data_IF_993941545443
#
_entry.id   IF_993941545443
#
_cell.length_a   1.000
_cell.length_b   1.000
_cell.length_c   1.000
_cell.angle_alpha   90.00
_cell.angle_beta   90.00
_cell.angle_gamma   90.00
#
_symmetry.space_group_name_H-M   'P 1'
#
loop_
_entity.id
_entity.type
_entity.pdbx_description
1 polymer ?
#
# COMPACT_ATOMS: atom_id res chain seq x y z
N UNK A 1 -26.83 3.14 1.43
CA UNK A 1 -26.65 2.33 0.74
C UNK A 1 -24.78 1.94 0.32
N UNK A 2 -23.88 3.03 -0.51
CA UNK A 2 -22.72 2.87 -0.61
C UNK A 2 -21.90 3.03 0.56
N UNK A 3 -21.84 3.23 1.35
CA UNK A 3 -20.96 3.85 2.37
C UNK A 3 -20.41 2.96 3.90
N UNK A 4 -22.10 1.99 3.76
CA UNK A 4 -21.79 0.75 4.92
C UNK A 4 -21.43 -0.63 4.52
N UNK A 5 -21.63 -0.57 2.89
CA UNK A 5 -20.54 -2.10 1.78
C UNK A 5 -19.14 -1.31 2.47
N UNK A 6 -18.67 -0.61 2.18
CA UNK A 6 -17.38 -0.56 2.82
C UNK A 6 -16.76 -1.06 4.31
N UNK A 7 -17.67 -0.90 4.84
CA UNK A 7 -16.94 -1.80 6.42
C UNK A 7 -17.17 -2.90 6.08
N UNK A 8 -18.66 -3.62 5.68
CA UNK A 8 -18.54 -5.19 5.23
C UNK A 8 -17.89 -5.48 4.78
N UNK A 9 -17.60 -5.19 3.30
CA UNK A 9 -16.87 -5.48 2.44
C UNK A 9 -14.96 -5.27 2.59
N UNK A 10 -14.66 -4.70 3.84
CA UNK A 10 -13.06 -4.72 4.32
C UNK A 10 -13.07 -6.07 4.94
N UNK A 11 -14.00 -6.20 5.95
CA UNK A 11 -14.04 -6.73 7.45
C UNK A 11 -14.11 -8.82 6.85
N UNK A 12 -15.00 -8.59 6.01
CA UNK A 12 -15.83 -9.88 5.36
C UNK A 12 -14.90 -10.86 3.90
N UNK A 13 -14.03 -9.85 3.29
CA UNK A 13 -13.23 -10.23 2.46
C UNK A 13 -11.72 -10.80 3.01
N UNK A 14 -11.31 -10.38 3.76
CA UNK A 14 -10.27 -10.75 5.20
C UNK A 14 -10.15 -12.26 5.03
N UNK A 15 -11.46 -12.94 5.35
CA UNK A 15 -11.55 -14.66 5.69
C UNK A 15 -12.31 -15.13 4.95
N UNK A 16 -13.08 -14.82 3.96
CA UNK A 16 -14.21 -16.12 2.78
C UNK A 16 -13.85 -15.75 0.95
N UNK A 17 -12.65 -15.15 1.26
CA UNK A 17 -12.53 -15.11 -0.86
C UNK A 17 -10.78 -16.42 -0.73
N UNK A 18 -10.87 -17.30 -0.45
CA UNK A 18 -10.42 -18.02 -1.16
C UNK A 18 -10.61 -18.52 -2.59
N UNK A 19 -10.58 -17.27 -3.45
CA UNK A 19 -10.09 -17.38 -5.01
C UNK A 19 -8.81 -17.34 -4.61
N UNK A 20 -8.25 -18.14 -5.43
CA UNK A 20 -7.29 -18.29 -5.53
C UNK A 20 -6.35 -17.19 -6.83
N UNK A 21 -5.87 -16.12 -6.00
CA UNK A 21 -5.39 -14.99 -6.44
C UNK A 21 -3.84 -15.56 -7.13
N UNK A 22 -3.65 -15.36 -8.40
CA UNK A 22 -2.16 -15.45 -8.62
C UNK A 22 -1.39 -14.59 -8.47
N UNK A 23 -0.39 -15.52 -8.34
CA UNK A 23 1.00 -14.88 -7.42
C UNK A 23 1.50 -13.62 -8.72
N UNK A 24 1.47 -12.12 -8.02
CA UNK A 24 2.00 -11.27 -9.01
C UNK A 24 3.71 -11.89 -9.68
N UNK A 25 4.07 -11.31 -10.70
CA UNK A 25 4.73 -11.48 -11.61
C UNK A 25 6.09 -10.15 -11.19
N UNK A 26 7.11 -10.42 -10.46
CA UNK A 26 8.25 -10.09 -10.34
C UNK A 26 9.50 -9.99 -10.82
N UNK A 27 10.65 -9.43 -11.24
CA UNK A 27 11.90 -10.10 -12.20
C UNK A 27 12.37 -8.82 -12.05
N UNK A 28 14.40 -9.04 -11.57
CA UNK A 28 15.38 -8.31 -11.98
C UNK A 28 16.23 -8.83 -12.94
N UNK A 29 16.15 -7.70 -13.98
CA UNK A 29 17.16 -7.70 -15.10
C UNK A 29 18.54 -6.71 -15.00
N UNK A 30 19.68 -7.02 -15.10
CA UNK A 30 20.80 -7.01 -14.98
C UNK A 30 21.65 -7.26 -15.52
N UNK A 31 22.76 -6.63 -15.61
CA UNK A 31 24.68 -6.40 -16.27
C UNK A 31 25.15 -6.03 -15.35
N UNK A 32 24.90 -5.56 -14.16
CA UNK A 32 26.26 -4.75 -13.41
C UNK A 32 26.06 -3.26 -13.75
N UNK A 33 25.78 -3.13 -14.79
CA UNK A 33 25.92 -1.69 -15.22
C UNK A 33 24.48 -0.68 -15.60
N UNK A 34 23.08 -1.94 -15.85
CA UNK A 34 21.94 -1.29 -16.22
C UNK A 34 21.37 -2.54 -15.20
N UNK A 35 20.68 -1.82 -14.06
CA UNK A 35 20.18 -2.70 -13.38
C UNK A 35 18.08 -2.07 -13.66
N UNK A 36 17.47 -2.83 -13.55
CA UNK A 36 16.01 -2.69 -14.36
C UNK A 36 15.01 -3.51 -13.49
N UNK A 37 13.94 -3.17 -12.30
CA UNK A 37 12.59 -3.70 -11.61
C UNK A 37 11.20 -4.01 -12.35
N UNK A 38 10.72 -5.23 -12.93
CA UNK A 38 9.98 -5.38 -13.48
C UNK A 38 9.06 -5.68 -12.62
N UNK A 39 7.45 -5.83 -12.74
CA UNK A 39 5.76 -6.06 -11.79
C UNK A 39 4.81 -6.19 -12.67
N UNK A 40 4.11 -7.22 -12.59
CA UNK A 40 2.81 -7.15 -13.06
C UNK A 40 1.82 -7.56 -11.50
N UNK A 41 1.47 -6.91 -11.41
CA UNK A 41 0.30 -6.64 -10.02
C UNK A 41 -0.78 -7.71 -10.09
N UNK A 42 -1.22 -8.67 -9.86
CA UNK A 42 -1.78 -9.28 -10.37
C UNK A 42 -3.15 -9.09 -8.83
N UNK A 43 -4.58 -8.98 -8.91
CA UNK A 43 -5.04 -8.28 -7.23
C UNK A 43 -6.52 -8.20 -8.30
N UNK A 44 -7.65 -8.41 -7.55
CA UNK A 44 -8.93 -8.10 -7.39
C UNK A 44 -9.35 -6.84 -7.39
N UNK A 45 -8.66 -5.81 -6.93
CA UNK A 45 -8.76 -4.44 -7.05
C UNK A 45 -8.19 -3.66 -7.97
N UNK A 46 -9.63 -2.95 -9.29
CA UNK A 46 -9.32 -2.11 -9.95
C UNK A 46 -8.57 -1.03 -9.72
N UNK A 47 -8.73 -0.47 -8.68
CA UNK A 47 -8.56 1.15 -7.99
C UNK A 47 -7.00 1.29 -7.77
N UNK A 48 -6.36 0.99 -8.57
CA UNK A 48 -4.61 1.15 -8.60
C UNK A 48 -4.20 2.32 -8.64
N UNK A 49 -3.04 3.24 -8.30
CA UNK A 49 -2.58 4.05 -8.19
C UNK A 49 -0.90 4.23 -7.67
N UNK A 50 -0.62 4.90 -8.59
CA UNK A 50 1.00 5.73 -8.74
C UNK A 50 0.73 6.97 -7.82
N UNK A 51 1.79 7.39 -6.45
CA UNK A 51 1.97 8.40 -5.68
C UNK A 51 3.38 8.27 -5.86
N UNK A 52 3.61 10.08 -5.26
CA UNK A 52 5.07 10.61 -5.14
C UNK A 52 5.00 11.29 -3.69
N UNK A 53 6.10 11.58 -3.15
CA UNK A 53 6.30 11.54 -2.09
C UNK A 53 7.95 12.40 -1.98
N UNK A 54 8.01 13.59 -2.24
CA UNK A 54 9.12 14.39 -2.21
C UNK A 54 10.15 14.10 -0.39
N UNK A 55 11.72 14.26 -1.01
CA UNK A 55 12.46 13.72 0.36
C UNK A 55 11.66 14.97 1.37
N UNK A 56 11.91 14.40 2.49
CA UNK A 56 11.60 15.08 3.93
C UNK A 56 12.93 14.81 4.76
N UNK A 57 12.94 15.07 5.93
CA UNK A 57 13.80 15.54 6.96
C UNK A 57 14.41 14.22 7.15
N UNK A 58 14.98 13.57 6.82
CA UNK A 58 15.86 12.12 6.91
C UNK A 58 15.48 10.88 6.33
N UNK A 59 14.65 11.16 5.20
CA UNK A 59 14.10 10.48 4.15
C UNK A 59 14.29 10.46 2.60
N UNK A 60 14.48 9.81 2.10
CA UNK A 60 14.51 9.80 0.54
C UNK A 60 13.50 10.14 -0.05
N UNK A 61 13.10 10.72 -1.24
CA UNK A 61 12.06 11.25 -2.09
C UNK A 61 11.42 9.83 -2.63
N UNK A 62 10.20 9.31 -2.79
CA UNK A 62 9.48 8.19 -3.68
C UNK A 62 8.68 7.88 -4.58
N UNK A 63 8.71 7.22 -5.20
CA UNK A 63 7.51 6.60 -6.13
C UNK A 63 6.76 5.82 -5.81
N UNK A 64 5.71 5.30 -5.49
CA UNK A 64 5.10 4.31 -5.00
C UNK A 64 4.16 3.51 -5.87
N UNK A 65 3.69 2.22 -5.93
CA UNK A 65 2.48 1.58 -6.91
C UNK A 65 2.12 0.98 -5.83
N UNK A 66 0.21 0.74 -5.85
CA UNK A 66 -0.49 0.02 -4.95
C UNK A 66 -1.58 0.18 -5.55
N UNK A 67 -2.67 1.28 -4.43
CA UNK A 67 -4.04 0.93 -4.56
C UNK A 67 -4.81 2.10 -3.51
N UNK A 68 -6.00 2.25 -3.61
CA UNK A 68 -6.43 3.56 -3.22
C UNK A 68 -6.60 3.73 -1.68
N UNK A 69 -6.08 2.34 -1.01
CA UNK A 69 -6.14 2.55 0.20
C UNK A 69 -4.89 2.60 1.01
N UNK A 70 -3.96 3.52 0.11
CA UNK A 70 -2.85 3.96 0.72
C UNK A 70 -1.75 2.56 1.28
N UNK A 71 -1.79 1.33 0.63
CA UNK A 71 -1.08 0.55 0.74
C UNK A 71 0.15 0.33 -0.34
N UNK A 72 1.11 0.40 -0.28
CA UNK A 72 2.56 0.38 -1.70
C UNK A 72 2.54 -1.05 -1.41
N UNK A 73 2.44 -1.49 -2.73
CA UNK A 73 2.57 -2.56 -3.12
C UNK A 73 4.55 -2.69 -3.52
N UNK A 74 4.99 -1.37 -4.34
CA UNK A 74 6.06 -1.94 -4.69
C UNK A 74 6.67 -0.11 -4.81
N UNK A 75 7.59 0.59 -5.17
CA UNK A 75 8.64 1.26 -5.19
C UNK A 75 9.66 1.47 -5.58
N UNK A 76 9.73 2.67 -5.90
CA UNK A 76 11.55 3.55 -6.23
C UNK A 76 11.89 4.60 -5.42
N UNK A 77 12.99 4.86 -4.69
CA UNK A 77 13.50 5.89 -4.15
C UNK A 77 14.48 6.14 -5.29
N UNK A 78 14.79 7.92 -4.60
CA UNK A 78 15.86 8.94 -4.99
C UNK A 78 16.84 7.94 -5.36
N UNK A 79 17.66 7.14 -4.56
CA UNK A 79 18.82 6.27 -4.46
C UNK A 79 18.66 5.40 -5.39
N UNK A 80 18.05 4.99 -6.31
CA UNK A 80 17.76 3.60 -7.26
C UNK A 80 17.65 2.25 -6.10
N UNK A 81 16.77 2.60 -4.92
CA UNK A 81 16.68 1.18 -4.05
C UNK A 81 15.59 1.36 -4.80
N UNK A 82 14.56 -0.35 -5.03
CA UNK A 82 13.33 -0.12 -5.37
C UNK A 82 12.85 -1.44 -4.75
N UNK A 83 11.54 -1.98 -4.63
CA UNK A 83 10.86 -3.27 -3.98
C UNK A 83 9.55 -3.62 -4.62
N UNK A 84 8.81 -4.68 -4.50
CA UNK A 84 8.04 -5.25 -4.89
C UNK A 84 7.69 -6.26 -3.82
N UNK A 85 6.37 -6.70 -3.23
CA UNK A 85 5.59 -7.91 -2.74
C UNK A 85 5.31 -8.98 -3.40
N UNK A 86 5.91 -10.30 -3.28
CA UNK A 86 5.51 -11.12 -4.17
C UNK A 86 4.62 -12.01 -3.28
N UNK A 87 3.36 -12.16 -3.74
CA UNK A 87 2.45 -13.24 -2.92
C UNK A 87 2.47 -14.58 -4.18
N UNK A 88 2.57 -15.75 -3.06
CA UNK A 88 2.79 -17.17 -3.36
C UNK A 88 2.48 -18.00 -2.74
N UNK A 89 2.14 -19.46 -3.33
CA UNK A 89 1.81 -20.60 -3.20
C UNK A 89 2.27 -20.87 -2.37
N UNK A 90 2.17 -21.71 -1.30
CA UNK A 90 3.32 -22.47 0.09
C UNK A 90 3.84 -23.28 -1.01
N UNK A 91 4.65 -23.35 -0.70
CA UNK A 91 5.98 -24.32 -0.70
C UNK A 91 7.43 -23.65 -1.85
N UNK A 92 6.52 -22.64 -2.65
CA UNK A 92 7.23 -22.14 -4.13
C UNK A 92 8.59 -21.45 -3.52
N UNK A 93 8.43 -20.47 -2.63
CA UNK A 93 9.35 -19.33 -2.12
C UNK A 93 9.42 -19.21 -0.95
N UNK A 94 10.91 -18.55 -0.39
CA UNK A 94 10.49 -18.43 0.94
C UNK A 94 9.62 -17.93 2.15
N UNK A 95 8.34 -18.48 2.29
CA UNK A 95 7.58 -18.20 3.00
C UNK A 95 7.07 -19.40 3.95
N UNK A 96 7.38 -19.20 5.07
CA UNK A 96 7.13 -20.11 6.10
C UNK A 96 5.71 -19.80 7.01
N UNK A 97 4.78 -20.65 7.23
CA UNK A 97 3.92 -20.11 8.11
C UNK A 97 3.74 -20.10 9.74
N UNK A 98 4.97 -20.68 10.15
CA UNK A 98 5.48 -20.93 11.83
C UNK A 98 6.73 -19.81 11.62
N UNK A 99 6.97 -18.88 10.70
CA UNK A 99 7.60 -17.95 10.83
C UNK A 99 6.96 -16.66 12.13
N UNK A 100 7.68 -16.11 13.17
CA UNK A 100 7.29 -15.48 13.86
C UNK A 100 8.43 -14.28 14.38
N UNK A 101 8.12 -12.84 14.03
CA UNK A 101 9.26 -12.54 14.18
C UNK A 101 9.89 -12.23 15.41
N UNK A 102 11.06 -12.21 15.57
CA UNK A 102 12.10 -12.19 16.56
C UNK A 102 11.60 -11.17 17.81
N UNK A 103 11.02 -11.66 19.00
CA UNK A 103 10.60 -10.49 20.34
C UNK A 103 11.28 -9.06 20.36
N UNK A 104 12.55 -9.35 19.64
CA UNK A 104 13.85 -7.79 20.29
C UNK A 104 13.44 -7.14 19.08
N UNK A 105 13.09 -7.38 18.13
CA UNK A 105 13.53 -6.71 16.68
C UNK A 105 12.21 -5.52 17.09
N UNK A 106 12.58 -4.42 16.85
CA UNK A 106 11.24 -3.35 16.39
C UNK A 106 10.54 -3.45 15.95
N UNK A 107 9.50 -3.15 16.73
CA UNK A 107 7.90 -3.13 15.34
C UNK A 107 7.88 -1.07 14.64
N UNK A 108 7.58 -1.08 13.89
CA UNK A 108 7.07 -0.04 13.34
C UNK A 108 5.22 -0.53 12.62
N UNK A 109 5.29 1.20 12.95
CA UNK A 109 3.80 1.32 12.55
C UNK A 109 4.02 1.75 10.90
N UNK A 110 2.94 1.39 10.39
CA UNK A 110 2.69 1.53 8.98
C UNK A 110 3.00 0.76 8.66
N UNK A 111 3.43 0.79 7.14
CA UNK A 111 3.50 -0.61 5.89
C UNK A 111 5.72 -0.16 6.20
N UNK A 112 6.33 -1.28 6.53
CA UNK A 112 7.26 -1.26 6.87
C UNK A 112 8.30 -1.60 5.38
N UNK A 113 7.50 -1.58 3.99
CA UNK A 113 8.39 -1.54 3.01
C UNK A 113 9.03 -0.02 2.59
N UNK A 114 7.74 0.80 2.88
CA UNK A 114 7.68 2.17 2.67
C UNK A 114 8.84 2.65 3.65
N UNK A 115 9.05 2.54 5.44
CA UNK A 115 9.83 2.73 5.95
C UNK A 115 11.28 2.30 5.54
N UNK A 116 11.10 1.59 4.69
CA UNK A 116 12.73 0.75 4.22
C UNK A 116 13.04 1.87 3.01
N UNK A 117 12.16 1.80 1.82
CA UNK A 117 12.03 2.55 1.38
C UNK A 117 12.62 3.84 1.14
N UNK A 118 12.12 4.72 2.15
CA UNK A 118 12.49 6.01 2.47
C UNK A 118 13.71 6.66 2.54
N UNK A 119 14.51 5.03 4.09
CA UNK A 119 15.50 5.36 4.77
C UNK A 119 16.99 4.28 4.19
N UNK A 120 16.66 3.56 3.17
CA UNK A 120 17.70 2.40 2.71
C UNK A 120 18.13 3.11 1.13
N UNK A 121 19.27 3.04 1.07
CA UNK A 121 19.78 3.26 -0.03
C UNK A 121 20.52 2.31 -1.21
N UNK A 122 20.64 0.81 -0.85
CA UNK A 122 20.67 -0.17 -1.02
C UNK A 122 20.64 -1.65 -0.43
N UNK A 123 20.33 -2.75 -1.21
CA UNK A 123 20.38 -3.95 -0.54
C UNK A 123 20.60 -4.12 0.52
N UNK A 124 21.99 -4.00 0.70
CA UNK A 124 22.69 -3.96 2.16
C UNK A 124 22.19 -3.52 3.04
N UNK A 125 21.54 -2.33 2.92
CA UNK A 125 21.02 -1.31 4.17
C UNK A 125 19.30 -2.10 3.92
N UNK A 126 18.96 -2.47 3.19
CA UNK A 126 17.32 -2.94 3.44
C UNK A 126 17.43 -4.47 3.93
N UNK A 127 18.74 -5.66 3.78
CA UNK A 127 19.10 -6.53 4.67
C UNK A 127 19.20 -6.24 6.24
N UNK A 128 19.75 -5.04 6.32
CA UNK A 128 20.48 -4.24 8.12
C UNK A 128 18.76 -3.81 8.60
N UNK A 129 18.02 -3.51 7.63
CA UNK A 129 16.55 -3.03 8.01
C UNK A 129 15.65 -4.20 8.84
N UNK A 130 15.58 -5.39 8.28
CA UNK A 130 15.08 -6.13 8.12
C UNK A 130 15.72 -6.86 9.46
N UNK A 131 16.77 -7.00 9.45
CA UNK A 131 17.80 -7.66 10.82
C UNK A 131 17.63 -6.50 12.09
N UNK A 132 16.44 -5.53 12.16
CA UNK A 132 16.52 -4.42 12.66
C UNK A 132 15.15 -4.26 13.19
N UNK A 133 14.15 -4.21 12.21
CA UNK A 133 12.14 -3.78 12.28
C UNK A 133 11.85 -5.67 12.06
N UNK A 134 10.62 -5.45 12.93
CA UNK A 134 10.27 -6.91 12.32
C UNK A 134 9.44 -6.59 11.65
N UNK A 135 8.93 -7.99 10.80
CA UNK A 135 7.75 -7.62 9.74
C UNK A 135 7.17 -9.18 9.32
N UNK A 136 5.52 -9.00 9.91
CA UNK A 136 5.26 -10.37 10.18
C UNK A 136 4.78 -10.66 8.89
N UNK A 137 4.94 -10.29 7.48
CA UNK A 137 4.08 -10.41 6.45
C UNK A 137 4.66 -11.76 5.73
N UNK A 138 6.13 -11.53 5.87
CA UNK A 138 7.02 -12.74 5.59
C UNK A 138 6.52 -14.10 5.90
N UNK A 139 5.45 -14.66 6.66
CA UNK A 139 5.15 -15.67 6.86
C UNK A 139 4.65 -16.10 6.10
N UNK A 140 3.49 -15.27 4.46
CA UNK A 140 2.65 -15.15 3.69
C UNK A 140 3.13 -14.84 2.37
N UNK A 141 4.14 -13.87 2.30
CA UNK A 141 4.74 -13.36 1.38
C UNK A 141 6.09 -12.97 1.27
N UNK A 142 6.29 -12.62 -0.08
CA UNK A 142 8.38 -12.68 0.08
C UNK A 142 8.68 -11.08 -0.30
N UNK A 143 9.54 -10.49 -0.07
CA UNK A 143 9.71 -9.37 -0.59
C UNK A 143 10.93 -9.31 -1.57
N UNK A 144 11.06 -8.99 -2.84
CA UNK A 144 12.12 -8.98 -4.16
C UNK A 144 12.28 -6.99 -3.63
N UNK A 145 13.58 -7.07 -3.16
CA UNK A 145 14.65 -5.66 -3.25
C UNK A 145 15.79 -5.55 -3.91
N UNK A 146 15.99 -4.41 -5.49
CA UNK A 146 17.09 -4.51 -5.48
C UNK A 146 17.46 -2.88 -5.73
N UNK A 147 18.82 -2.85 -6.08
CA UNK A 147 19.40 -1.01 -6.05
C UNK A 147 20.10 -0.87 -7.75
N UNK A 148 20.61 0.41 -8.03
CA UNK A 148 21.16 0.62 -8.98
C UNK A 148 22.53 -0.29 -9.33
N UNK A 149 23.24 -0.94 -8.07
CA UNK A 149 23.94 -1.53 -8.21
C UNK A 149 24.51 -2.43 -9.01
N UNK A 150 23.25 -3.13 -9.31
CA UNK A 150 22.41 -4.82 -9.66
C UNK A 150 21.93 -5.67 -8.61
N UNK A 151 22.58 -5.43 -7.36
CA UNK A 151 21.88 -6.07 -6.55
C UNK A 151 20.84 -6.35 -6.15
N UNK A 152 20.69 -7.40 -5.78
CA UNK A 152 19.00 -7.81 -5.64
C UNK A 152 19.07 -8.77 -4.89
N UNK A 153 17.98 -8.69 -3.69
CA UNK A 153 17.75 -9.73 -2.28
C UNK A 153 16.42 -10.20 -2.55
N UNK A 154 16.10 -11.39 -2.35
CA UNK A 154 14.68 -11.92 -1.73
C UNK A 154 14.77 -11.94 -0.68
N UNK A 155 13.65 -11.82 0.58
CA UNK A 155 13.75 -11.47 1.89
C UNK A 155 12.39 -12.18 1.83
N UNK A 156 12.29 -13.12 2.79
CA UNK A 156 11.25 -13.57 3.37
C UNK A 156 11.57 -14.47 4.66
N UNK A 157 10.80 -15.63 4.64
CA UNK A 157 10.89 -16.40 5.53
C UNK A 157 11.35 -18.33 5.30
N UNK A 158 12.20 -19.08 6.37
CA UNK A 158 12.85 -20.19 6.55
C UNK A 158 12.71 -20.46 7.20
N UNK A 159 12.48 -22.10 8.06
CA UNK A 159 12.65 -23.04 9.25
C UNK A 159 12.28 -21.80 10.25
N UNK A 160 11.18 -20.46 10.83
CA UNK A 160 10.83 -20.10 11.60
C UNK A 160 11.37 -18.89 11.60
N UNK A 161 12.42 -18.38 10.85
CA UNK A 161 13.25 -17.58 10.57
C UNK A 161 13.13 -16.53 9.64
N UNK A 162 13.29 -15.17 9.52
CA UNK A 162 13.74 -14.50 8.23
C UNK A 162 14.85 -15.22 7.60
N UNK A 163 14.73 -15.02 6.15
CA UNK A 163 15.37 -15.67 5.23
C UNK A 163 15.84 -14.62 4.48
N UNK A 164 17.30 -14.34 3.83
CA UNK A 164 17.90 -13.49 2.84
C UNK A 164 18.44 -14.16 1.85
N UNK A 165 17.85 -14.33 0.33
CA UNK A 165 18.40 -14.49 -0.57
C UNK A 165 19.22 -13.17 -1.62
N UNK A 166 20.58 -13.08 -1.37
CA UNK A 166 21.41 -12.14 -2.06
C UNK A 166 21.78 -12.41 -3.51
N UNK A 167 22.00 -11.92 -4.55
CA UNK A 167 22.73 -12.10 -5.52
C UNK A 167 23.27 -10.73 -6.99
N UNK A 168 23.87 -10.84 -7.47
CA UNK A 168 23.99 -9.97 -8.82
C UNK A 168 23.70 -10.24 -9.64
N UNK A 169 22.92 -11.26 -10.12
CA UNK A 169 22.45 -11.77 -11.12
C UNK A 169 21.09 -11.41 -11.46
N UNK A 170 20.53 -11.29 -12.60
CA UNK A 170 19.45 -11.32 -13.16
C UNK A 170 18.59 -12.78 -12.49
N UNK A 171 17.08 -12.39 -12.03
CA UNK A 171 16.22 -13.29 -11.24
C UNK A 171 14.82 -12.94 -11.78
N UNK A 172 14.09 -14.03 -11.36
CA UNK A 172 12.61 -13.81 -11.82
C UNK A 172 11.54 -14.91 -10.44
N UNK A 173 10.35 -13.93 -10.27
CA UNK A 173 9.83 -14.32 -8.86
C UNK A 173 8.03 -14.42 -9.53
N UNK A 174 7.41 -15.35 -8.72
CA UNK A 174 5.93 -15.38 -8.43
C UNK A 174 5.45 -15.98 -10.58
N UNK A 175 4.26 -15.88 -10.53
CA UNK A 175 3.51 -16.57 -11.30
C UNK A 175 4.37 -16.85 -12.60
N UNK A 176 4.93 -15.59 -13.09
CA UNK A 176 5.54 -15.33 -14.25
C UNK A 176 7.12 -16.15 -14.25
N UNK A 177 7.66 -16.80 -13.29
CA UNK A 177 8.87 -17.74 -13.23
C UNK A 177 9.42 -18.12 -14.28
N UNK A 178 8.52 -19.14 -14.47
CA UNK A 178 8.78 -20.15 -15.35
C UNK A 178 8.79 -20.21 -16.83
N UNK A 179 7.81 -19.15 -16.86
CA UNK A 179 7.94 -18.02 -18.31
C UNK A 179 8.66 -16.91 -18.31
N UNK A 180 9.64 -16.56 -17.50
CA UNK A 180 10.87 -15.42 -17.13
C UNK A 180 12.08 -16.71 -17.67
N UNK A 181 11.79 -17.49 -17.00
CA UNK A 181 13.41 -18.58 -17.06
C UNK A 181 13.53 -19.16 -18.52
N UNK A 182 12.24 -19.47 -19.18
CA UNK A 182 12.81 -19.70 -20.85
C UNK A 182 12.46 -18.60 -21.61
N UNK A 183 11.97 -16.97 -21.26
CA UNK A 183 12.53 -16.32 -22.04
C UNK A 183 13.90 -15.71 -22.19
N UNK A 184 14.28 -15.23 -21.01
CA UNK A 184 15.79 -14.36 -20.52
C UNK A 184 16.57 -15.35 -20.94
N UNK A 185 16.66 -16.32 -21.25
CA UNK A 185 17.90 -17.32 -21.43
C UNK A 185 18.00 -17.02 -22.98
N UNK A 186 16.65 -16.37 -23.94
CA UNK A 186 16.95 -16.16 -25.50
C UNK A 186 17.16 -14.76 -25.09
N UNK A 187 16.95 -13.63 -24.68
CA UNK A 187 16.99 -12.15 -24.89
C UNK A 187 18.51 -11.86 -24.29
N UNK A 188 19.56 -11.49 -25.10
CA UNK A 188 20.89 -11.48 -24.85
C UNK A 188 21.15 -9.80 -23.96
N UNK A 189 20.47 -8.77 -24.93
CA UNK A 189 20.82 -7.50 -23.92
C UNK A 189 19.88 -7.23 -22.85
N UNK A 190 20.15 -6.95 -21.97
CA UNK A 190 19.76 -6.36 -20.60
C UNK A 190 19.18 -5.15 -21.31
N UNK A 191 17.73 -4.66 -21.30
CA UNK A 191 17.54 -3.69 -22.10
C UNK A 191 15.54 -3.50 -21.64
N UNK A 192 15.44 -2.28 -21.65
CA UNK A 192 13.42 -2.12 -20.97
C UNK A 192 12.68 -2.99 -22.07
N UNK A 193 13.15 -2.50 -23.32
CA UNK A 193 12.27 -3.20 -24.31
C UNK A 193 12.07 -5.18 -23.93
N UNK A 194 13.06 -5.43 -24.19
CA UNK A 194 13.62 -7.01 -23.80
C UNK A 194 12.33 -7.28 -22.28
N UNK A 195 12.99 -6.53 -21.23
CA UNK A 195 12.04 -7.00 -20.06
C UNK A 195 9.88 -7.04 -20.23
N UNK A 196 9.89 -5.63 -20.73
CA UNK A 196 8.51 -5.53 -21.60
C UNK A 196 8.24 -6.93 -22.08
N UNK A 197 8.69 -7.11 -23.34
CA UNK A 197 8.08 -8.43 -23.66
C UNK A 197 8.02 -9.68 -22.81
N UNK A 198 8.85 -9.75 -21.94
CA UNK A 198 8.83 -10.61 -21.09
C UNK A 198 7.71 -10.56 -20.20
N UNK A 199 7.63 -9.42 -19.55
CA UNK A 199 6.78 -9.05 -18.94
C UNK A 199 5.10 -9.39 -19.36
N UNK A 200 4.96 -8.97 -20.45
CA UNK A 200 3.41 -9.21 -21.27
C UNK A 200 3.59 -10.65 -21.27
N UNK A 201 4.88 -11.44 -21.45
CA UNK A 201 4.12 -13.33 -21.58
C UNK A 201 3.92 -13.54 -20.41
N UNK A 202 3.98 -12.71 -18.78
CA UNK A 202 4.05 -12.85 -17.81
C UNK A 202 2.34 -12.55 -16.73
N UNK A 203 1.53 -11.83 -18.03
CA UNK A 203 0.28 -11.62 -17.74
C UNK A 203 -1.02 -12.77 -16.98
N UNK A 204 -1.44 -12.38 -16.18
CA UNK A 204 -2.35 -13.26 -15.70
C UNK A 204 -3.47 -12.80 -15.75
N UNK A 205 -4.60 -13.66 -16.82
CA UNK A 205 -5.77 -13.51 -17.47
C UNK A 205 -6.84 -13.80 -16.34
N UNK A 206 -8.11 -13.20 -16.21
CA UNK A 206 -9.47 -13.10 -15.86
C UNK A 206 -9.34 -12.36 -13.91
N UNK A 207 -10.25 -12.60 -13.48
CA UNK A 207 -10.65 -12.50 -11.97
C UNK A 207 -9.51 -13.18 -11.50
N UNK A 208 -8.79 -11.81 -10.33
CA UNK A 208 -7.63 -11.49 -10.19
C UNK A 208 -6.11 -11.48 -11.03
N UNK A 209 -6.54 -11.23 -11.99
CA UNK A 209 -5.55 -11.37 -13.17
C UNK A 209 -4.82 -9.64 -13.06
N UNK A 210 -3.83 -9.55 -13.83
CA UNK A 210 -2.84 -8.10 -13.87
C UNK A 210 -3.84 -6.82 -13.91
N UNK A 211 -3.32 -6.03 -12.85
CA UNK A 211 -4.38 -4.43 -13.19
C UNK A 211 -3.24 -3.58 -13.41
N UNK A 212 -2.04 -3.74 -13.29
CA UNK A 212 -0.74 -2.79 -13.97
C UNK A 212 0.57 -3.44 -13.90
N UNK A 213 0.95 -3.03 -15.07
CA UNK A 213 2.75 -3.48 -15.32
C UNK A 213 3.16 -2.60 -15.09
N UNK A 214 4.41 -2.52 -14.88
CA UNK A 214 5.26 -1.65 -14.17
C UNK A 214 6.65 -1.67 -14.23
N UNK A 215 7.89 -0.82 -14.97
CA UNK A 215 9.12 -1.18 -14.56
C UNK A 215 9.70 -0.01 -13.89
N UNK A 216 10.89 -0.04 -13.18
CA UNK A 216 11.90 1.09 -12.57
C UNK A 216 13.03 0.46 -13.83
N UNK A 217 13.66 1.82 -13.93
CA UNK A 217 14.92 2.05 -14.21
C UNK A 217 16.00 2.48 -13.31
N UNK A 218 17.39 1.58 -12.45
CA UNK A 218 16.82 1.97 -10.77
C UNK A 218 18.19 2.99 -11.12
N UNK A 219 18.70 2.90 -12.38
CA UNK A 219 20.43 3.97 -12.75
C UNK A 219 19.94 5.14 -13.05
N UNK A 220 18.46 5.17 -13.36
CA UNK A 220 18.21 6.62 -14.18
C UNK A 220 16.55 7.13 -13.39
N UNK A 221 16.14 6.17 -12.77
CA UNK A 221 14.96 6.95 -11.85
C UNK A 221 14.00 7.23 -13.32
N UNK A 222 13.96 6.54 -13.75
CA UNK A 222 12.67 6.23 -14.90
C UNK A 222 11.77 5.15 -14.43
N UNK A 223 10.78 5.71 -14.83
CA UNK A 223 9.29 5.06 -14.19
C UNK A 223 8.47 4.64 -15.63
N UNK A 224 8.08 3.18 -15.75
CA UNK A 224 7.36 3.34 -16.99
C UNK A 224 6.47 1.97 -16.87
N UNK A 225 5.03 2.79 -16.75
CA UNK A 225 3.89 1.39 -17.14
C UNK A 225 3.55 1.18 -18.32
N UNK A 226 3.08 0.09 -18.58
CA UNK A 226 2.53 -0.53 -20.00
C UNK A 226 0.84 -1.32 -19.98
N UNK A 227 0.53 -0.77 -20.83
CA UNK A 227 -0.93 -1.45 -21.52
C UNK A 227 -0.51 -2.27 -22.44
N UNK A 228 -0.73 -3.32 -21.93
CA UNK A 228 -0.86 -4.55 -23.00
C UNK A 228 -2.12 -5.11 -23.86
N UNK A 229 -2.81 -4.41 -24.41
CA UNK A 229 -3.67 -4.37 -25.10
C UNK A 229 -3.14 -5.25 -26.26
N UNK A 230 -3.40 -5.03 -27.52
CA UNK A 230 -3.00 -5.53 -28.74
C UNK A 230 -1.88 -4.91 -29.74
N UNK A 231 -1.68 -3.53 -29.10
CA UNK A 231 -0.47 -3.37 -28.85
C UNK A 231 0.14 -2.77 -27.52
N UNK A 232 1.62 -2.73 -27.33
CA UNK A 232 2.29 -2.03 -26.31
C UNK A 232 2.14 -0.62 -26.17
N UNK A 233 1.36 0.05 -25.13
CA UNK A 233 1.16 1.17 -24.75
C UNK A 233 2.30 1.56 -23.78
N UNK A 234 2.87 2.66 -23.66
CA UNK A 234 3.71 3.08 -22.72
C UNK A 234 3.47 4.41 -22.10
N UNK A 235 3.34 4.47 -20.80
CA UNK A 235 3.97 5.58 -20.39
C UNK A 235 4.81 5.96 -19.40
N UNK A 236 5.90 6.85 -19.44
CA UNK A 236 7.31 7.31 -19.17
C UNK A 236 7.09 8.11 -18.21
N UNK A 237 7.01 8.16 -17.37
CA UNK A 237 7.71 9.16 -16.21
C UNK A 237 9.21 9.14 -16.06
N UNK A 238 9.62 10.34 -15.10
CA UNK A 238 11.00 10.75 -14.19
C UNK A 238 10.75 11.11 -12.80
N UNK A 239 11.07 10.04 -11.96
CA UNK A 239 11.20 10.19 -10.52
C UNK A 239 11.41 11.26 -10.13
N UNK A 240 12.62 12.09 -10.37
CA UNK A 240 12.99 13.23 -9.83
C UNK A 240 11.52 14.36 -10.42
N UNK A 241 11.70 14.34 -12.10
CA UNK A 241 10.68 15.35 -12.38
C UNK A 241 9.53 15.35 -11.50
N UNK A 242 9.03 13.96 -11.51
CA UNK A 242 7.52 14.31 -10.66
C UNK A 242 7.47 14.57 -9.39
N UNK A 243 8.94 14.16 -8.43
CA UNK A 243 8.99 14.81 -7.33
C UNK A 243 9.05 16.14 -7.16
N UNK A 244 9.05 17.27 -8.02
CA UNK A 244 9.67 18.43 -8.37
C UNK A 244 8.20 19.07 -8.05
N UNK A 245 7.30 18.12 -8.61
CA UNK A 245 5.65 18.62 -8.78
C UNK A 245 5.33 18.67 -7.52
N UNK A 246 5.71 18.24 -6.24
CA UNK A 246 5.65 18.26 -4.51
C UNK A 246 4.58 16.81 -4.95
N UNK A 247 4.13 16.88 -3.68
CA UNK A 247 3.29 15.59 -3.36
C UNK A 247 1.87 15.50 -3.74
N UNK A 248 1.76 14.11 -5.07
CA UNK A 248 0.49 14.02 -5.94
C UNK A 248 0.58 12.26 -5.97
N UNK A 249 -0.63 12.53 -6.79
CA UNK A 249 -0.77 11.16 -7.35
C UNK A 249 -1.38 10.95 -8.45
N UNK A 250 -1.38 9.75 -9.07
CA UNK A 250 -2.12 9.66 -10.53
C UNK A 250 -2.77 8.09 -10.30
N UNK A 251 -4.16 8.11 -10.81
CA UNK A 251 -4.90 6.82 -10.85
C UNK A 251 -4.79 5.85 -12.28
N UNK A 252 -3.89 4.83 -11.78
CA UNK A 252 -2.88 4.22 -12.71
C UNK A 252 -3.51 3.63 -14.20
N UNK A 253 -5.16 2.95 -14.11
CA UNK A 253 -6.06 3.02 -15.70
C UNK A 253 -6.19 4.38 -16.04
N UNK A 254 -5.79 4.94 -15.88
CA UNK A 254 -5.68 6.42 -16.83
C UNK A 254 -5.11 7.28 -16.44
N UNK A 255 -3.43 6.73 -16.13
CA UNK A 255 -2.18 7.68 -16.09
C UNK A 255 -2.02 8.23 -17.29
N UNK A 256 -1.91 7.49 -18.94
CA UNK A 256 -1.58 7.95 -20.15
C UNK A 256 -1.88 9.55 -20.08
N UNK A 257 -3.74 9.66 -19.97
CA UNK A 257 -4.31 10.93 -19.73
C UNK A 257 -3.97 11.92 -18.85
N UNK A 258 -3.57 11.43 -17.61
CA UNK A 258 -3.25 12.26 -16.03
C UNK A 258 -2.58 12.87 -16.44
N UNK A 259 -1.25 12.46 -16.97
CA UNK A 259 -0.11 13.35 -16.92
C UNK A 259 -0.05 14.49 -18.31
N UNK A 260 -0.83 14.89 -18.83
CA UNK A 260 -1.20 15.76 -19.31
C UNK A 260 -2.49 17.07 -18.89
N UNK A 261 -2.78 16.80 -17.48
CA UNK A 261 -3.42 17.58 -16.59
C UNK A 261 -2.37 17.94 -15.49
N UNK A 262 -2.77 18.53 -14.57
CA UNK A 262 -2.56 19.36 -13.21
C UNK A 262 -2.90 17.72 -12.37
N UNK A 263 -1.70 16.99 -11.85
CA UNK A 263 -1.64 16.08 -10.69
C UNK A 263 -2.59 16.01 -9.81
N UNK A 264 -3.25 15.49 -9.21
CA UNK A 264 -3.83 15.12 -8.21
C UNK A 264 -3.42 15.43 -6.83
N UNK A 265 -4.07 16.34 -6.07
CA UNK A 265 -3.08 16.48 -4.80
C UNK A 265 -3.24 15.06 -4.39
N UNK A 266 -1.79 14.75 -3.11
CA UNK A 266 -1.27 13.56 -2.69
C UNK A 266 -2.92 13.38 -1.49
N UNK A 267 -3.87 11.84 -1.84
CA UNK A 267 -4.72 11.67 -1.02
C UNK A 267 -4.06 11.21 0.48
N UNK A 268 -5.00 11.98 1.62
CA UNK A 268 -4.35 12.02 3.22
C UNK A 268 -3.45 10.38 3.79
N UNK A 269 -4.30 9.30 3.44
CA UNK A 269 -3.81 7.55 3.70
C UNK A 269 -2.47 7.21 2.95
N UNK A 270 -2.11 8.10 1.54
CA UNK A 270 -0.85 8.27 0.79
C UNK A 270 0.46 9.31 1.82
N UNK A 271 0.05 9.51 2.75
CA UNK A 271 1.34 10.23 3.54
C UNK A 271 2.32 9.46 3.82
N UNK A 272 3.15 10.11 3.98
CA UNK A 272 4.39 9.18 4.93
C UNK A 272 3.95 8.99 6.23
N UNK A 273 3.91 8.10 6.41
CA UNK A 273 3.33 7.42 7.58
C UNK A 273 2.39 7.79 8.99
N UNK A 274 1.71 8.02 8.44
CA UNK A 274 0.60 9.13 8.49
C UNK A 274 -0.15 8.80 10.06
N UNK A 275 -0.25 7.51 10.67
CA UNK A 275 -0.34 7.24 11.73
C UNK A 275 0.45 7.12 12.75
N UNK A 276 1.98 7.81 12.64
CA UNK A 276 3.25 7.65 13.48
C UNK A 276 3.94 8.96 13.33
N UNK A 277 3.83 9.60 12.29
CA UNK A 277 4.61 10.80 12.43
C UNK A 277 3.77 12.15 12.02
N UNK A 278 2.53 12.55 12.28
CA UNK A 278 1.41 13.30 11.63
C UNK A 278 1.61 14.11 13.47
N UNK A 279 1.52 15.35 12.98
CA UNK A 279 1.22 16.06 14.46
C UNK A 279 -0.32 16.71 14.38
N UNK A 280 -1.21 16.27 15.61
CA UNK A 280 -2.77 16.51 15.66
C UNK A 280 -2.64 18.05 15.29
N UNK A 281 -3.68 18.82 15.13
CA UNK A 281 -4.37 20.13 14.22
C UNK A 281 -4.28 20.71 15.90
N UNK A 282 -3.50 22.21 15.64
CA UNK A 282 -3.41 22.55 17.31
C UNK A 282 -4.62 23.54 17.48
N UNK A 283 -5.79 23.66 16.95
CA UNK A 283 -7.04 24.20 17.23
C UNK A 283 -8.06 22.83 17.47
N UNK A 284 -7.98 22.18 18.47
CA UNK A 284 -9.09 20.92 18.47
C UNK A 284 -10.16 21.53 18.56
N UNK A 285 -11.25 20.71 17.33
CA UNK A 285 -12.68 20.95 17.41
C UNK A 285 -12.95 20.26 18.93
N UNK A 286 -12.88 20.87 19.68
CA UNK A 286 -13.31 20.10 21.06
C UNK A 286 -15.09 19.38 21.02
N UNK A 287 -15.69 20.36 20.12
CA UNK A 287 -17.49 19.81 20.28
C UNK A 287 -17.76 18.51 19.27
N UNK A 288 -17.10 19.14 18.49
CA UNK A 288 -16.84 18.12 17.12
C UNK A 288 -16.52 16.69 17.59
N UNK A 289 -15.14 16.48 18.42
CA UNK A 289 -14.30 15.74 18.89
C UNK A 289 -15.01 14.90 19.57
N UNK A 290 -16.05 15.49 20.84
CA UNK A 290 -16.98 15.16 21.56
C UNK A 290 -17.99 14.49 21.12
N UNK A 291 -18.92 14.49 20.04
CA UNK A 291 -19.30 14.35 18.73
C UNK A 291 -18.92 12.97 18.39
N UNK A 292 -17.73 12.85 17.67
CA UNK A 292 -17.12 11.48 17.45
C UNK A 292 -16.98 10.89 18.74
N UNK A 293 -16.58 10.81 19.78
CA UNK A 293 -15.84 10.04 20.85
C UNK A 293 -17.69 10.09 21.29
N UNK A 294 -18.64 10.27 21.59
CA UNK A 294 -19.96 9.92 21.68
C UNK A 294 -20.56 8.59 20.84
N UNK A 295 -20.24 8.73 19.74
CA UNK A 295 -20.85 7.77 18.39
C UNK A 295 -19.76 6.11 19.16
N UNK A 296 -19.26 6.05 19.43
CA UNK A 296 -17.83 5.30 19.95
C UNK A 296 -18.66 4.57 21.06
N UNK A 297 -18.71 5.45 22.13
CA UNK A 297 -18.76 5.24 23.38
C UNK A 297 -20.41 4.14 22.97
N UNK A 298 -21.28 4.84 22.84
CA UNK A 298 -22.71 4.44 22.17
C UNK A 298 -23.04 3.08 21.69
N UNK A 299 -22.09 3.56 20.35
CA UNK A 299 -21.91 1.83 19.38
C UNK A 299 -21.73 0.93 20.29
N UNK A 300 -20.28 1.24 21.33
CA UNK A 300 -19.71 0.22 22.02
C UNK A 300 -20.86 -0.28 22.90
N UNK A 301 -21.57 0.72 23.49
CA UNK A 301 -22.70 0.20 24.41
C UNK A 301 -24.23 -0.51 23.80
N UNK A 302 -24.25 -0.49 22.66
CA UNK A 302 -25.36 -0.42 21.84
C UNK A 302 -26.34 0.37 22.37
N UNK A 303 -26.05 1.34 22.49
CA UNK A 303 -27.50 2.34 22.74
C UNK A 303 -26.64 3.81 21.79
N UNK A 304 -26.77 3.44 20.40
CA UNK A 304 -26.42 5.01 19.97
C UNK A 304 -27.92 6.37 20.46
N UNK A 305 -27.19 7.53 20.18
CA UNK A 305 -27.88 8.38 20.75
C UNK A 305 -28.21 8.89 18.89
N UNK A 306 -29.09 9.61 18.90
CA UNK A 306 -29.16 9.37 17.33
C UNK A 306 -29.26 10.89 17.11
N UNK A 307 -28.54 11.57 17.83
CA UNK A 307 -28.98 12.92 17.75
C UNK A 307 -27.85 13.85 17.01
N UNK A 308 -26.74 13.63 17.49
CA UNK A 308 -25.53 13.44 16.58
C UNK A 308 -25.70 12.87 14.87
N UNK A 309 -26.39 12.30 14.40
CA UNK A 309 -26.23 11.19 13.60
C UNK A 309 -27.41 12.02 12.88
N UNK A 310 -26.95 12.25 11.00
CA UNK A 310 -27.99 12.08 10.11
C UNK A 310 -28.97 10.95 10.08
N UNK A 311 -30.08 11.08 9.80
CA UNK A 311 -31.16 10.37 9.34
C UNK A 311 -30.86 9.25 8.83
N UNK A 312 -30.51 9.57 7.63
CA UNK A 312 -29.73 8.25 7.23
C UNK A 312 -28.78 7.81 7.51
N UNK A 313 -27.86 8.32 8.14
CA UNK A 313 -26.49 7.25 9.09
C UNK A 313 -27.38 6.80 10.41
N UNK A 314 -28.11 7.55 11.11
CA UNK A 314 -29.02 6.65 11.79
C UNK A 314 -29.59 5.34 11.67
N UNK A 315 -29.97 5.08 10.31
CA UNK A 315 -30.61 4.02 9.88
C UNK A 315 -29.79 3.23 9.49
N UNK A 316 -29.03 3.65 8.65
CA UNK A 316 -27.96 2.54 7.86
C UNK A 316 -27.29 1.99 9.42
N UNK A 317 -26.90 2.78 10.44
CA UNK A 317 -25.99 1.87 11.30
C UNK A 317 -27.26 0.89 12.84
N UNK A 318 -28.64 1.68 12.73
CA UNK A 318 -29.59 0.73 13.22
C UNK A 318 -30.12 -0.65 12.64
N UNK A 319 -29.93 -0.72 11.25
CA UNK A 319 -29.62 -1.85 10.32
C UNK A 319 -28.84 -3.17 10.26
N UNK A 320 -27.52 -2.15 11.03
CA UNK A 320 -25.92 -3.58 10.57
C UNK A 320 -25.59 -3.46 12.57
N UNK A 321 -26.69 -2.91 13.28
CA UNK A 321 -26.03 -2.75 15.05
C UNK A 321 -25.43 -3.77 15.11
N UNK A 322 -25.69 -5.44 15.21
CA UNK A 322 -25.07 -5.95 15.51
C UNK A 322 -23.75 -6.80 14.44
N UNK A 323 -23.24 -6.23 13.66
CA UNK A 323 -22.13 -6.63 13.12
C UNK A 323 -21.26 -5.55 13.80
N UNK A 324 -21.81 -3.75 14.14
CA UNK A 324 -20.56 -2.61 14.36
C UNK A 324 -20.42 -3.10 15.71
N UNK A 325 -21.51 -3.59 16.83
CA UNK A 325 -21.00 -4.32 17.42
C UNK A 325 -19.66 -5.41 17.76
N UNK A 326 -20.23 -6.12 16.85
CA UNK A 326 -19.06 -7.05 16.86
C UNK A 326 -17.45 -6.80 16.47
N UNK A 327 -17.60 -5.50 15.29
CA UNK A 327 -16.60 -4.68 14.50
C UNK A 327 -15.40 -4.09 16.22
N UNK A 328 -16.62 -3.36 16.74
CA UNK A 328 -15.73 -2.86 18.09
C UNK A 328 -15.21 -3.45 19.33
N UNK A 329 -15.46 -4.67 19.15
CA UNK A 329 -15.48 -5.30 20.13
C UNK A 329 -13.87 -5.79 19.70
N UNK A 330 -14.18 -5.90 18.70
CA UNK A 330 -12.22 -6.89 17.86
C UNK A 330 -11.56 -5.51 17.61
N UNK A 331 -11.65 -4.16 17.49
CA UNK A 331 -10.79 -2.98 17.67
C UNK A 331 -10.40 -3.21 18.86
N UNK A 332 -11.10 -3.16 20.39
CA UNK A 332 -11.06 -3.68 21.43
C UNK A 332 -11.51 -1.70 21.69
N UNK A 333 -10.92 -1.13 23.42
CA UNK A 333 -10.80 0.24 24.09
C UNK A 333 -10.20 0.70 22.82
N UNK A 334 -10.81 1.73 22.95
CA UNK A 334 -10.60 3.59 22.20
C UNK A 334 -9.48 4.14 23.06
N UNK A 335 -8.03 4.22 22.55
CA UNK A 335 -7.45 4.28 23.76
C UNK A 335 -6.91 5.97 23.57
N UNK A 336 -6.49 6.88 22.03
CA UNK A 336 -6.80 8.33 22.13
C UNK A 336 -7.37 8.32 20.52
N UNK A 337 -8.25 9.84 20.57
CA UNK A 337 -8.29 10.38 19.13
C UNK A 337 -7.86 11.89 18.91
N UNK A 338 -6.95 11.80 17.72
CA UNK A 338 -6.17 12.69 17.72
C UNK A 338 -6.93 12.96 16.39
N UNK A 339 -7.16 14.59 16.23
CA UNK A 339 -7.69 15.49 14.93
C UNK A 339 -6.71 15.96 13.97
N UNK A 340 -6.61 15.48 12.95
CA UNK A 340 -5.35 15.65 12.01
C UNK A 340 -5.83 16.20 10.88
N UNK A 341 -6.53 16.49 10.44
CA UNK A 341 -7.31 17.29 9.16
C UNK A 341 -8.93 17.55 9.13
N UNK A 342 -8.94 18.73 8.60
CA UNK A 342 -10.13 19.55 8.36
C UNK A 342 -9.92 19.98 7.15
N UNK A 343 -11.52 19.67 6.66
CA UNK A 343 -11.46 20.54 5.05
C UNK A 343 -12.86 20.67 5.15
N UNK A 344 -13.41 22.02 4.08
CA UNK A 344 -14.83 22.29 4.15
C UNK A 344 -14.86 21.86 2.61
N UNK A 345 -16.07 21.25 2.48
CA UNK A 345 -16.47 21.13 0.62
C UNK A 345 -18.01 21.14 0.89
N UNK A 346 -18.82 22.12 -0.24
CA UNK A 346 -19.73 23.10 -0.38
C UNK A 346 -20.86 22.88 1.09
N UNK A 347 -21.45 21.41 1.33
CA UNK A 347 -22.75 21.44 2.28
C UNK A 347 -21.78 20.48 3.37
N UNK A 348 -20.80 19.89 3.72
CA UNK A 348 -19.81 19.11 4.10
C UNK A 348 -18.79 19.68 4.71
N UNK A 349 -18.41 19.32 6.01
CA UNK A 349 -17.02 19.40 6.37
C UNK A 349 -16.29 17.72 7.11
N UNK A 350 -15.47 17.74 6.08
CA UNK A 350 -14.56 16.44 6.41
C UNK A 350 -13.61 16.77 7.67
N UNK A 351 -13.96 16.04 9.00
CA UNK A 351 -12.82 15.70 9.77
C UNK A 351 -12.16 14.05 9.59
N UNK A 352 -10.88 13.97 9.99
CA UNK A 352 -10.05 12.57 9.81
C UNK A 352 -9.32 13.04 10.93
N UNK A 353 -9.34 11.68 11.63
CA UNK A 353 -8.34 11.69 12.90
C UNK A 353 -8.00 10.48 13.12
N UNK A 354 -6.72 10.44 13.50
CA UNK A 354 -5.74 9.26 14.10
C UNK A 354 -6.49 8.84 15.19
N UNK A 355 -7.20 7.13 15.22
CA UNK A 355 -7.61 6.88 16.18
C UNK A 355 -6.90 5.26 16.97
N UNK A 356 -6.34 5.56 18.00
CA UNK A 356 -5.75 4.41 18.29
C UNK A 356 -6.54 3.34 19.49
N UNK A 357 -6.71 2.23 19.38
CA UNK A 357 -7.40 1.17 19.65
C UNK A 357 -6.25 0.37 20.30
N UNK A 358 -6.69 -0.95 21.37
CA UNK A 358 -5.83 -1.82 21.85
C UNK A 358 -5.26 -2.58 20.90
N UNK A 359 -5.75 -3.00 19.83
CA UNK A 359 -4.96 -3.66 18.76
C UNK A 359 -4.75 -3.41 17.38
N UNK A 360 -5.32 -2.11 16.87
CA UNK A 360 -5.23 -0.93 15.81
C UNK A 360 -4.62 0.27 16.27
N UNK A 361 -4.62 0.64 14.86
CA UNK A 361 -4.60 2.25 14.62
C UNK A 361 -5.24 2.46 13.62
N UNK A 362 -6.32 3.79 13.19
CA UNK A 362 -7.27 3.85 11.96
C UNK A 362 -7.03 5.23 12.23
N UNK A 363 -6.57 5.61 10.70
CA UNK A 363 -6.84 6.71 10.45
C UNK A 363 -8.63 6.86 9.58
N UNK A 364 -9.08 7.57 10.52
CA UNK A 364 -10.54 7.40 10.21
C UNK A 364 -11.53 8.67 9.40
N UNK A 365 -12.16 9.08 8.56
CA UNK A 365 -13.06 10.10 8.26
C UNK A 365 -14.11 10.23 8.29
N UNK A 366 -14.79 11.77 9.09
CA UNK A 366 -16.09 11.59 9.45
C UNK A 366 -16.73 12.85 8.40
N UNK A 367 -17.94 12.95 7.61
CA UNK A 367 -18.82 13.68 7.04
C UNK A 367 -19.46 14.17 7.88
N UNK A 368 -19.41 15.53 8.26
CA UNK A 368 -20.36 16.30 8.90
C UNK A 368 -21.79 17.48 7.48
N UNK A 369 -23.05 16.98 7.74
CA UNK A 369 -23.62 18.37 7.45
C UNK A 369 -23.35 19.40 8.15
N UNK A 370 -24.85 20.02 7.08
CA UNK A 370 -24.66 21.94 7.42
C UNK A 370 -25.62 21.86 9.07
N UNK A 371 -26.18 20.65 9.16
CA UNK A 371 -26.91 20.69 10.40
C UNK A 371 -25.86 19.82 11.71
N UNK A 372 -24.29 20.46 11.55
CA UNK A 372 -23.16 19.58 12.09
C UNK A 372 -23.69 18.19 12.92
N UNK A 373 -24.16 17.61 12.17
CA UNK A 373 -24.31 15.65 12.18
C UNK A 373 -23.60 15.16 11.37
N UNK A 374 -22.89 13.65 11.99
CA UNK A 374 -22.16 13.11 10.83
C UNK A 374 -23.07 12.48 10.40
N UNK A 375 -22.64 12.87 8.97
CA UNK A 375 -23.79 12.33 7.73
C UNK A 375 -23.09 10.86 7.07
N UNK A 376 -21.70 10.59 7.05
CA UNK A 376 -21.23 9.41 6.86
C UNK A 376 -19.81 9.54 7.13
N UNK A 377 -18.82 8.40 6.97
CA UNK A 377 -17.59 8.14 7.69
C UNK A 377 -17.32 6.95 6.84
N UNK A 378 -15.72 7.02 7.06
CA UNK A 378 -15.25 5.95 6.01
C UNK A 378 -13.92 5.71 6.98
N UNK A 379 -12.94 4.75 6.63
CA UNK A 379 -11.52 4.49 7.43
C UNK A 379 -10.72 4.64 5.97
N UNK A 380 -9.09 5.53 5.89
CA UNK A 380 -8.87 5.76 4.85
C UNK A 380 -7.70 5.27 4.67
N UNK A 381 -6.90 4.09 6.36
CA UNK A 381 -5.99 3.01 6.34
C UNK A 381 -5.96 2.78 7.60
N UNK A 382 -5.88 1.69 7.99
CA UNK A 382 -6.01 0.48 8.99
C UNK A 382 -4.64 0.23 9.49
N UNK A 383 -3.89 0.02 10.81
CA UNK A 383 -2.58 -0.48 10.92
C UNK A 383 -2.76 -1.32 12.43
N UNK A 384 -2.74 -2.57 11.94
CA UNK A 384 -3.18 -3.56 12.92
C UNK A 384 -1.77 -3.78 14.09
N UNK A 385 -2.01 -3.73 15.63
CA UNK A 385 -1.17 -3.95 16.68
C UNK A 385 -1.16 -5.34 16.84
N UNK A 386 -0.57 -6.35 15.83
CA UNK A 386 -0.45 -7.91 15.70
C UNK A 386 0.90 -7.99 16.67
#
# INVERSE_FOLDING_TARGET
MKSFIAILSFLLICFLVASGVKACTVFVLTDGKHTYLFNNEDSNNPQTRLWFIPKGKGFYGCAYVGYNDGEAQGGINTEGLAFDWVTVEEDSYPTDPTYVPESHLTRLPDNSSQWMLERCKTVAEAIQFYKTYREAAFAKTTLVVADKSGASVVIGSKDGKIYFNTTLVTRGLGYGEATFQKLYGTQKAITMNNGAQILRQCLAPGEGGTKYSNAYNLTKGEIVFYQFAQAIQTTSLNLVKELAKGSHYYETPTLAQQIQRPALPLALNMNRHITSIYQPLTNQETLVTAKVQHLFKDVTLGKLAYDDLSAHLATDLKKDSMNVKSVMERLGKLNSLELIHKAQNQDLTDYSYIMKFDKVTILWQFLFDKEDKISDFNNLSVSWIR
#
